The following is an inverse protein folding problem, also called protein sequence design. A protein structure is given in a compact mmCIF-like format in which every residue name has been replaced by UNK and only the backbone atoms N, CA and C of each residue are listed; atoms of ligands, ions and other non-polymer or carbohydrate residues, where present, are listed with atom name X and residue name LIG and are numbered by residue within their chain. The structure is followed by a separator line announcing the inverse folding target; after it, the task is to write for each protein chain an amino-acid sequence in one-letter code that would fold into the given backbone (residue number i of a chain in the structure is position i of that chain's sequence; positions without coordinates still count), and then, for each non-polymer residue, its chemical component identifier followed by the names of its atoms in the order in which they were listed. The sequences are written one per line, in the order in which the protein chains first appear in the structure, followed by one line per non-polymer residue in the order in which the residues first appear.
data_IF_140948966018
#
_entry.id   IF_140948966018
#
_cell.length_a   1.000
_cell.length_b   1.000
_cell.length_c   1.000
_cell.angle_alpha   90.00
_cell.angle_beta   90.00
_cell.angle_gamma   90.00
#
_symmetry.space_group_name_H-M   'P 1'
#
loop_
_entity.id
_entity.type
_entity.pdbx_description
1 polymer ?
#
# COMPACT_ATOMS: atom_id res chain seq x y z
N UNK A 1 55.11 27.04 19.00
CA UNK A 1 54.05 26.65 17.71
C UNK A 1 53.34 24.74 18.38
N UNK A 2 52.84 24.65 19.43
CA UNK A 2 52.74 23.67 20.10
C UNK A 2 51.20 23.12 20.45
N UNK A 3 50.76 24.10 20.51
CA UNK A 3 48.86 24.54 20.80
C UNK A 3 48.24 24.05 19.77
N UNK A 4 48.40 23.71 18.41
CA UNK A 4 47.66 23.63 17.37
C UNK A 4 47.22 21.45 17.67
N UNK A 5 48.61 21.54 17.76
CA UNK A 5 48.23 19.95 17.55
C UNK A 5 47.06 19.19 18.35
N UNK A 6 46.60 20.29 19.57
CA UNK A 6 45.76 19.10 20.58
C UNK A 6 44.55 19.75 20.54
N UNK A 7 44.39 20.77 19.63
CA UNK A 7 42.80 21.04 19.11
C UNK A 7 42.18 20.13 17.91
N UNK A 8 43.46 19.55 17.24
CA UNK A 8 42.93 18.76 16.08
C UNK A 8 42.50 17.32 16.73
N UNK A 9 42.92 16.61 17.72
CA UNK A 9 43.05 15.50 18.27
C UNK A 9 40.90 15.92 18.89
N UNK A 10 40.66 16.44 18.99
CA UNK A 10 39.41 16.85 19.76
C UNK A 10 38.47 16.71 18.63
N UNK A 11 38.41 17.58 17.47
CA UNK A 11 37.78 17.37 16.48
C UNK A 11 37.60 16.30 15.82
N UNK A 12 38.50 15.66 15.82
CA UNK A 12 38.37 13.80 15.28
C UNK A 12 37.26 13.18 15.96
N UNK A 13 37.72 13.22 17.27
CA UNK A 13 36.88 11.99 18.33
C UNK A 13 35.45 12.89 18.18
N UNK A 14 34.87 13.79 18.07
CA UNK A 14 33.49 14.30 18.09
C UNK A 14 32.88 13.54 16.76
N UNK A 15 33.64 13.45 15.25
CA UNK A 15 32.66 12.90 14.21
C UNK A 15 32.23 11.31 14.06
N UNK A 16 32.60 10.33 15.18
CA UNK A 16 31.97 9.20 15.36
C UNK A 16 30.63 8.94 15.99
N UNK A 17 29.81 10.27 16.79
CA UNK A 17 28.61 10.37 17.50
C UNK A 17 27.44 10.24 16.21
N UNK A 18 28.03 10.75 14.93
CA UNK A 18 27.01 10.99 14.11
C UNK A 18 26.31 9.37 13.01
N UNK A 19 26.70 8.56 13.57
CA UNK A 19 26.24 7.33 12.82
C UNK A 19 25.27 6.93 13.68
N UNK A 20 24.49 7.04 14.37
CA UNK A 20 22.96 6.51 14.53
C UNK A 20 22.16 6.93 13.28
N UNK A 21 22.39 6.25 12.37
CA UNK A 21 21.15 6.26 11.33
C UNK A 21 20.33 4.95 12.13
N UNK A 22 19.13 5.36 13.18
CA UNK A 22 18.56 4.25 13.83
C UNK A 22 18.34 3.32 12.56
N UNK A 23 18.04 2.33 12.21
CA UNK A 23 17.51 1.49 11.33
C UNK A 23 16.11 1.71 11.93
N UNK A 24 15.24 2.72 11.27
CA UNK A 24 14.22 2.47 11.17
C UNK A 24 13.56 0.85 11.16
N UNK A 25 13.00 0.42 11.44
CA UNK A 25 12.79 -1.30 12.19
C UNK A 25 11.69 -1.13 10.57
N UNK A 26 12.60 -1.85 9.39
CA UNK A 26 11.87 -1.98 8.07
C UNK A 26 10.90 -3.34 8.44
N UNK A 27 9.77 -3.01 8.66
CA UNK A 27 8.77 -3.76 9.12
C UNK A 27 8.67 -4.48 8.36
N UNK A 28 9.31 -5.60 8.11
CA UNK A 28 9.73 -6.98 7.64
C UNK A 28 8.37 -7.27 6.40
N UNK A 29 8.46 -6.56 5.24
CA UNK A 29 7.75 -6.41 4.34
C UNK A 29 6.83 -7.52 3.93
N UNK A 30 7.42 -8.76 4.56
CA UNK A 30 6.52 -10.30 4.58
C UNK A 30 5.20 -10.18 4.93
N UNK A 31 5.25 -8.87 6.20
CA UNK A 31 4.16 -9.48 7.11
C UNK A 31 2.75 -8.31 6.91
N UNK A 32 2.85 -7.48 5.70
CA UNK A 32 1.48 -6.78 4.96
C UNK A 32 1.05 -7.49 4.02
N UNK A 33 -0.38 -7.80 3.57
CA UNK A 33 -0.86 -7.87 2.50
C UNK A 33 -0.52 -7.06 1.16
N UNK A 34 -0.63 -5.48 1.15
CA UNK A 34 -0.02 -5.27 0.43
C UNK A 34 1.40 -4.50 0.51
N UNK A 35 2.61 -4.61 0.29
CA UNK A 35 4.26 -3.82 0.75
C UNK A 35 3.82 -2.81 0.20
N UNK A 36 4.19 -1.53 1.02
CA UNK A 36 4.07 -0.52 0.72
C UNK A 36 5.77 0.42 0.32
N UNK A 37 6.06 0.20 -0.84
CA UNK A 37 7.73 0.46 -1.29
C UNK A 37 7.85 1.04 -2.27
N UNK A 38 8.36 2.04 -3.10
CA UNK A 38 8.74 2.54 -4.27
C UNK A 38 9.71 1.25 -5.10
N UNK A 39 9.14 1.15 -6.33
CA UNK A 39 9.53 0.55 -6.93
C UNK A 39 8.74 -1.15 -6.81
N UNK A 40 8.19 -1.65 -6.18
CA UNK A 40 7.07 -2.55 -6.10
C UNK A 40 6.59 -2.50 -7.37
N UNK A 41 6.21 -3.76 -8.26
CA UNK A 41 5.62 -3.87 -9.66
C UNK A 41 4.40 -4.81 -9.48
N UNK A 42 3.95 -4.87 -10.58
CA UNK A 42 2.84 -5.74 -10.57
C UNK A 42 2.38 -5.61 -11.93
N UNK A 43 3.43 -6.53 -12.51
CA UNK A 43 3.49 -6.56 -14.32
C UNK A 43 3.17 -7.61 -14.68
N UNK A 44 1.45 -7.46 -15.61
CA UNK A 44 1.05 -8.38 -16.29
C UNK A 44 1.42 -8.32 -18.25
N UNK A 45 1.61 -7.05 -18.82
CA UNK A 45 2.55 -7.59 -20.08
C UNK A 45 2.90 -5.56 -20.21
N UNK A 46 3.73 -5.47 -21.35
CA UNK A 46 3.92 -4.03 -21.57
C UNK A 46 3.22 -3.23 -21.72
N UNK A 47 1.76 -3.15 -22.04
CA UNK A 47 0.59 -2.46 -22.26
C UNK A 47 -0.25 -2.44 -21.01
N UNK A 48 0.35 -3.47 -19.82
CA UNK A 48 -0.85 -3.64 -18.38
C UNK A 48 0.15 -3.53 -17.41
N UNK A 49 0.40 -2.60 -16.26
CA UNK A 49 1.38 -3.06 -15.42
C UNK A 49 1.27 -1.65 -14.46
N UNK A 50 0.94 -2.14 -12.91
CA UNK A 50 1.10 -1.52 -11.80
C UNK A 50 2.30 -1.05 -11.06
N UNK A 51 2.89 0.19 -10.46
CA UNK A 51 4.42 0.22 -10.29
C UNK A 51 4.05 1.41 -8.80
N UNK A 52 4.74 1.58 -7.76
CA UNK A 52 4.52 2.38 -6.54
C UNK A 52 5.67 3.20 -7.42
N UNK A 53 5.36 4.45 -7.75
CA UNK A 53 6.67 5.47 -8.25
C UNK A 53 7.03 6.69 -7.05
N UNK A 54 6.20 6.63 -6.21
CA UNK A 54 6.49 7.91 -5.23
C UNK A 54 5.94 7.95 -4.04
N UNK A 55 5.68 9.11 -3.35
CA UNK A 55 5.16 9.23 -2.39
C UNK A 55 4.52 10.86 -2.04
N UNK A 56 3.24 10.77 -1.06
CA UNK A 56 2.33 12.45 -1.31
C UNK A 56 2.43 12.19 0.26
N UNK A 57 1.70 13.33 0.56
CA UNK A 57 1.26 13.82 1.84
C UNK A 57 -0.22 14.27 2.20
N UNK A 58 -0.82 13.43 2.01
CA UNK A 58 -2.71 13.64 2.24
C UNK A 58 -3.25 13.74 3.63
N UNK A 59 -3.98 14.94 4.22
CA UNK A 59 -4.08 15.40 5.20
C UNK A 59 -2.99 14.80 6.56
N UNK A 60 -1.72 14.95 6.16
CA UNK A 60 -0.87 15.08 7.13
C UNK A 60 -0.13 13.57 7.18
N UNK A 61 -0.93 12.71 6.52
CA UNK A 61 -0.56 11.10 6.31
C UNK A 61 0.25 10.69 5.03
N UNK A 62 1.54 9.98 5.35
CA UNK A 62 1.81 9.55 4.02
C UNK A 62 0.93 8.31 3.25
N UNK A 63 0.95 8.50 2.18
CA UNK A 63 0.28 7.52 1.07
C UNK A 63 1.35 7.27 -0.33
N UNK A 64 1.21 6.34 -0.72
CA UNK A 64 2.29 5.88 -1.62
C UNK A 64 0.93 6.34 -3.28
N UNK A 65 2.23 6.86 -4.12
CA UNK A 65 1.30 6.54 -5.60
C UNK A 65 1.67 5.49 -6.17
N UNK A 66 0.23 4.46 -6.61
CA UNK A 66 0.30 3.72 -7.35
C UNK A 66 -0.26 4.08 -8.36
N UNK A 67 0.75 3.99 -10.01
CA UNK A 67 1.03 4.22 -10.85
C UNK A 67 0.07 3.04 -12.11
N UNK A 68 -1.20 2.77 -12.61
CA UNK A 68 -1.26 1.71 -13.66
C UNK A 68 -1.66 2.68 -14.78
N UNK A 69 -0.71 1.84 -15.54
CA UNK A 69 -1.15 1.61 -17.62
C UNK A 69 -1.95 0.28 -17.20
N UNK A 70 -2.81 0.67 -18.50
CA UNK A 70 -3.99 -0.50 -18.93
C UNK A 70 -3.96 -0.36 -19.87
N UNK A 71 -3.74 -0.97 -20.45
CA UNK A 71 -4.10 -2.01 -21.98
C UNK A 71 -3.03 -0.75 -23.41
N UNK A 72 -2.23 0.43 -22.69
CA UNK A 72 -1.08 0.94 -23.37
C UNK A 72 -1.76 2.18 -23.37
N UNK A 73 -2.64 2.47 -22.85
CA UNK A 73 -3.71 3.74 -23.28
C UNK A 73 -4.23 4.66 -21.96
N UNK A 74 -4.63 3.50 -21.38
CA UNK A 74 -5.42 4.56 -20.12
C UNK A 74 -4.67 4.71 -18.79
N UNK A 75 -4.44 5.38 -18.10
CA UNK A 75 -3.45 5.61 -16.74
C UNK A 75 -4.74 5.88 -15.92
N UNK A 76 -4.45 4.83 -14.38
CA UNK A 76 -5.32 5.17 -13.50
C UNK A 76 -4.16 5.32 -12.40
N UNK A 77 -4.01 6.59 -11.20
CA UNK A 77 -3.48 6.58 -10.39
C UNK A 77 -4.46 6.65 -9.06
N UNK A 78 -4.16 5.76 -8.19
CA UNK A 78 -4.15 5.51 -6.94
C UNK A 78 -3.45 5.52 -5.65
N UNK A 79 -4.13 6.70 -4.52
CA UNK A 79 -2.98 6.66 -3.63
C UNK A 79 -3.45 5.89 -2.47
N UNK A 80 -2.70 4.83 -1.91
CA UNK A 80 -3.07 4.01 -1.02
C UNK A 80 -2.09 4.23 0.39
N UNK A 81 -2.30 3.89 1.51
CA UNK A 81 -1.58 3.82 2.57
C UNK A 81 -2.19 2.46 3.69
N UNK A 82 -1.24 1.78 4.18
CA UNK A 82 -1.98 1.04 5.21
C UNK A 82 -1.88 1.86 6.45
N UNK A 83 -3.01 1.86 6.93
CA UNK A 83 -3.45 2.69 8.22
C UNK A 83 -2.36 2.00 9.55
N UNK A 84 -2.86 2.98 11.07
CA UNK A 84 -2.16 2.09 12.02
C UNK A 84 -3.28 0.91 12.91
N UNK A 85 -4.04 0.73 12.31
CA UNK A 85 -4.98 -0.61 12.28
C UNK A 85 -4.87 -1.58 10.92
N UNK A 86 -4.05 -1.50 10.25
CA UNK A 86 -4.07 -2.23 9.63
C UNK A 86 -5.13 -2.69 7.93
N UNK A 87 -5.30 -1.42 7.86
CA UNK A 87 -6.23 -0.81 6.97
C UNK A 87 -5.81 -0.54 5.46
N UNK A 88 -6.29 -1.28 4.67
CA UNK A 88 -5.84 -0.73 3.10
C UNK A 88 -7.01 0.85 2.96
N UNK A 89 -5.97 2.00 3.32
CA UNK A 89 -7.00 3.48 3.15
C UNK A 89 -6.64 4.00 1.43
N UNK A 90 -7.53 4.39 0.61
CA UNK A 90 -7.05 5.56 -0.22
C UNK A 90 -7.82 6.55 -0.06
N UNK A 91 -7.33 7.41 -0.42
CA UNK A 91 -7.00 9.05 -0.15
C UNK A 91 -6.64 9.52 -1.94
N UNK A 92 -7.15 10.90 -1.78
CA UNK A 92 -6.76 11.74 -3.04
C UNK A 92 -6.17 12.69 -2.92
N UNK A 93 -4.98 13.67 -2.77
CA UNK A 93 -4.58 15.08 -3.07
C UNK A 93 -6.01 16.04 -2.98
N UNK A 94 -6.38 15.77 -4.26
CA UNK A 94 -7.60 17.13 -4.25
C UNK A 94 -8.83 16.91 -3.42
N UNK A 95 -9.28 15.70 -3.07
CA UNK A 95 -9.94 15.55 -2.04
C UNK A 95 -9.51 15.31 -0.41
N UNK A 96 -8.64 15.70 -0.23
CA UNK A 96 -7.98 15.55 1.10
C UNK A 96 -8.56 14.82 2.39
N UNK A 97 -9.89 14.99 2.65
CA UNK A 97 -10.80 14.72 3.27
C UNK A 97 -11.80 13.09 3.21
N UNK A 98 -11.48 13.06 1.45
CA UNK A 98 -12.51 11.65 1.12
C UNK A 98 -11.60 10.33 1.23
N UNK A 99 -11.81 9.51 1.79
CA UNK A 99 -11.38 8.22 2.20
C UNK A 99 -12.14 6.92 1.61
N UNK A 100 -11.01 6.07 1.10
CA UNK A 100 -12.00 4.53 1.36
C UNK A 100 -11.16 3.63 1.62
N UNK A 101 -12.22 2.71 2.74
CA UNK A 101 -11.40 1.51 2.86
C UNK A 101 -11.02 0.11 2.13
N UNK A 102 -10.19 0.29 1.98
CA UNK A 102 -10.09 -0.47 0.29
C UNK A 102 -9.85 -2.24 0.80
N UNK A 103 -9.81 -2.22 2.33
CA UNK A 103 -9.17 -3.79 3.08
C UNK A 103 -9.08 -3.42 4.48
N UNK A 104 -9.60 -4.83 5.34
CA UNK A 104 -8.91 -4.45 6.61
C UNK A 104 -8.25 -5.83 6.84
N UNK A 105 -7.04 -5.66 7.06
CA UNK A 105 -6.42 -7.21 7.27
C UNK A 105 -6.78 -8.00 8.49
N UNK A 106 -7.02 -7.13 9.78
CA UNK A 106 -7.29 -7.31 10.67
C UNK A 106 -8.61 -8.33 11.14
N UNK A 107 -9.75 -7.60 9.94
CA UNK A 107 -11.01 -8.41 10.33
C UNK A 107 -10.96 -10.20 10.24
N UNK A 108 -12.04 -10.58 10.63
CA UNK A 108 -12.20 -11.79 10.37
C UNK A 108 -12.93 -12.50 9.18
N UNK A 109 -13.26 -13.34 8.92
CA UNK A 109 -14.47 -14.17 8.26
C UNK A 109 -15.82 -13.81 8.60
N UNK A 110 -16.61 -13.40 7.87
CA UNK A 110 -18.04 -12.87 7.64
C UNK A 110 -18.11 -11.78 8.77
N UNK A 111 -16.90 -10.96 9.15
CA UNK A 111 -17.23 -9.19 9.38
C UNK A 111 -17.12 -8.17 8.06
N UNK A 112 -17.82 -7.00 8.56
CA UNK A 112 -18.52 -6.34 7.17
C UNK A 112 -18.27 -5.26 7.68
N UNK A 113 -17.38 -3.95 6.66
CA UNK A 113 -17.71 -2.53 6.95
C UNK A 113 -17.75 -1.58 5.47
N UNK A 114 -18.03 -0.81 5.53
CA UNK A 114 -18.33 0.22 4.38
C UNK A 114 -17.32 0.57 4.06
N UNK A 115 -17.10 0.56 2.32
CA UNK A 115 -16.25 1.96 2.01
C UNK A 115 -15.94 2.80 2.55
N UNK A 116 -16.99 4.09 2.41
CA UNK A 116 -17.18 5.21 2.56
C UNK A 116 -17.54 5.58 4.06
N UNK A 117 -18.95 4.68 4.30
CA UNK A 117 -19.66 4.74 5.22
C UNK A 117 -21.18 5.98 5.00
N UNK A 118 -21.07 6.61 3.54
CA UNK A 118 -21.90 7.29 3.47
C UNK A 118 -23.44 7.06 2.97
N UNK A 119 -23.32 5.36 2.43
CA UNK A 119 -24.76 5.39 2.06
C UNK A 119 -25.36 5.52 0.89
N UNK A 120 -24.24 5.92 -0.40
CA UNK A 120 -24.40 6.45 -1.48
C UNK A 120 -23.92 5.38 -2.62
N UNK A 121 -23.99 5.50 -3.93
CA UNK A 121 -24.00 4.68 -5.00
C UNK A 121 -22.53 3.96 -4.72
N UNK A 122 -21.48 4.69 -4.40
CA UNK A 122 -19.91 4.67 -4.52
C UNK A 122 -19.60 3.80 -2.99
N UNK A 123 -20.95 3.69 -2.29
CA UNK A 123 -20.28 2.63 -1.11
C UNK A 123 -20.98 1.89 -1.26
N UNK A 124 -19.99 0.60 -0.98
CA UNK A 124 -19.69 -0.59 -1.02
C UNK A 124 -19.81 -1.26 0.10
N UNK A 125 -20.81 -2.42 0.52
CA UNK A 125 -20.35 -3.52 1.61
C UNK A 125 -19.57 -4.08 1.35
N UNK A 126 -18.75 -4.21 2.60
CA UNK A 126 -17.48 -5.12 2.20
C UNK A 126 -17.45 -6.53 3.01
N UNK A 127 -17.47 -7.80 2.71
CA UNK A 127 -17.25 -8.32 3.61
C UNK A 127 -16.02 -9.33 3.46
N UNK A 128 -15.51 -9.87 4.81
CA UNK A 128 -14.45 -10.77 4.64
C UNK A 128 -14.97 -12.22 4.19
N UNK A 129 -14.56 -12.79 3.10
CA UNK A 129 -14.86 -14.49 2.62
C UNK A 129 -14.12 -15.14 2.94
N UNK A 130 -12.80 -15.06 2.82
CA UNK A 130 -11.87 -16.19 3.33
C UNK A 130 -10.97 -15.19 3.84
N UNK A 131 -10.16 -15.67 4.78
CA UNK A 131 -9.01 -15.36 5.53
C UNK A 131 -8.14 -17.02 5.87
N UNK A 132 -6.95 -16.66 5.70
CA UNK A 132 -5.78 -17.40 5.88
C UNK A 132 -4.51 -16.55 6.39
N UNK A 133 -3.62 -17.88 7.19
CA UNK A 133 -1.87 -16.56 7.45
C UNK A 133 -1.52 -16.14 6.32
N UNK A 134 -1.94 -16.67 4.97
CA UNK A 134 -1.13 -16.16 3.73
C UNK A 134 -2.12 -15.56 2.51
N UNK A 135 -3.65 -15.73 2.62
CA UNK A 135 -4.55 -15.24 1.70
C UNK A 135 -5.58 -14.90 2.57
N UNK A 136 -5.70 -13.29 1.89
CA UNK A 136 -7.11 -12.79 2.06
C UNK A 136 -8.01 -12.67 1.09
N UNK A 137 -9.48 -12.68 1.47
CA UNK A 137 -10.25 -12.27 -0.13
C UNK A 137 -11.65 -11.89 0.49
N UNK A 138 -12.20 -10.24 0.17
CA UNK A 138 -12.91 -9.31 0.03
C UNK A 138 -14.06 -9.90 -0.79
N UNK A 139 -15.24 -9.39 -0.87
CA UNK A 139 -16.53 -9.38 -1.47
C UNK A 139 -16.76 -8.16 -1.16
N UNK A 140 -17.05 -7.64 -2.69
CA UNK A 140 -17.54 -5.68 -2.39
C UNK A 140 -18.79 -5.98 -2.88
N UNK A 141 -19.68 -5.77 -2.46
CA UNK A 141 -21.29 -5.50 -2.67
C UNK A 141 -21.45 -3.85 -2.89
N UNK A 142 -21.84 -3.46 -4.26
CA UNK A 142 -22.53 -1.64 -3.71
C UNK A 142 -24.11 -1.96 -3.67
N UNK A 143 -24.10 -1.81 -2.33
CA UNK A 143 -25.89 -2.46 -2.48
C UNK A 143 -26.46 -1.02 -2.59
N UNK A 144 -26.41 -0.11 -2.44
CA UNK A 144 -26.76 1.30 -2.81
C UNK A 144 -26.73 1.60 -4.45
N UNK A 145 -26.06 0.90 -5.18
CA UNK A 145 -26.00 0.78 -6.64
C UNK A 145 -27.36 0.54 -7.40
N UNK A 146 -27.84 1.99 -8.20
CA UNK A 146 -29.19 1.35 -8.52
C UNK A 146 -28.97 0.34 -9.57
N UNK A 147 -27.81 -0.12 -10.30
CA UNK A 147 -27.80 -1.03 -11.55
C UNK A 147 -26.53 -2.13 -11.25
N UNK A 148 -25.63 -2.19 -9.78
CA UNK A 148 -25.07 -3.22 -9.41
C UNK A 148 -25.23 -3.74 -8.39
N UNK A 149 -26.05 -3.30 -7.89
CA UNK A 149 -26.57 -3.77 -6.75
C UNK A 149 -26.63 -5.31 -6.46
N UNK A 150 -26.21 -6.03 -5.74
CA UNK A 150 -26.25 -7.86 -5.79
C UNK A 150 -25.24 -8.22 -6.99
N UNK A 151 -24.39 -7.86 -7.23
CA UNK A 151 -23.75 -8.28 -8.05
C UNK A 151 -22.02 -7.78 -7.78
N UNK A 152 -21.52 -8.31 -6.22
CA UNK A 152 -20.39 -8.29 -6.01
C UNK A 152 -19.42 -8.64 -6.46
N UNK A 153 -18.04 -8.16 -6.27
CA UNK A 153 -16.85 -8.31 -6.90
C UNK A 153 -15.56 -8.65 -6.03
N UNK A 154 -15.10 -10.05 -6.26
CA UNK A 154 -14.51 -10.18 -5.41
C UNK A 154 -12.84 -9.16 -5.38
N UNK A 155 -12.04 -9.21 -4.37
CA UNK A 155 -10.65 -8.98 -4.04
C UNK A 155 -9.97 -9.61 -2.88
N UNK A 156 -8.74 -10.05 -3.93
CA UNK A 156 -7.85 -10.89 -3.15
C UNK A 156 -6.65 -10.61 -3.10
N UNK A 157 -6.04 -11.00 -2.07
CA UNK A 157 -4.85 -10.70 -1.70
C UNK A 157 -3.82 -11.52 -0.92
N UNK A 158 -2.20 -11.76 -1.69
CA UNK A 158 -1.95 -12.36 -0.74
C UNK A 158 -0.50 -11.88 -0.16
N UNK A 159 -0.53 -12.58 1.01
CA UNK A 159 0.40 -12.16 2.15
C UNK A 159 1.69 -11.86 1.49
N UNK A 160 2.38 -10.81 1.62
CA UNK A 160 3.95 -10.20 1.14
C UNK A 160 4.19 -10.07 -0.75
N UNK A 161 2.81 -10.25 -1.31
CA UNK A 161 2.80 -10.45 -2.87
C UNK A 161 1.87 -9.14 -3.24
N UNK A 162 1.32 -8.75 -2.07
CA UNK A 162 0.08 -7.51 -3.06
C UNK A 162 -1.77 -8.19 -3.19
N UNK A 163 -1.87 -7.75 -4.65
CA UNK A 163 -2.88 -8.29 -5.57
C UNK A 163 -2.75 -9.79 -5.75
N UNK A 164 -4.05 -10.73 -5.69
CA UNK A 164 -3.47 -11.96 -6.40
C UNK A 164 -4.09 -12.50 -7.70
N UNK A 165 -3.58 -11.55 -9.02
CA UNK A 165 -4.31 -11.75 -9.84
C UNK A 165 -2.88 -12.32 -10.96
N UNK A 166 -3.25 -12.70 -12.06
CA UNK A 166 -2.36 -13.29 -13.02
C UNK A 166 -1.19 -12.62 -13.72
N UNK A 167 -0.34 -12.05 -12.09
CA UNK A 167 0.77 -11.26 -12.49
C UNK A 167 1.82 -12.13 -13.27
N UNK A 168 2.75 -11.73 -14.41
CA UNK A 168 3.63 -12.56 -15.07
C UNK A 168 5.12 -12.04 -14.51
N UNK A 169 4.96 -10.77 -13.64
CA UNK A 169 6.28 -11.08 -13.40
C UNK A 169 5.74 -9.63 -11.92
N UNK A 170 6.35 -10.13 -10.70
CA UNK A 170 6.31 -9.09 -9.73
C UNK A 170 7.45 -8.62 -9.44
N UNK A 171 7.81 -7.68 -8.56
CA UNK A 171 9.05 -6.97 -8.31
C UNK A 171 8.46 -6.44 -6.55
N UNK A 172 8.77 -7.24 -5.84
CA UNK A 172 8.05 -7.02 -4.43
C UNK A 172 9.54 -6.40 -3.33
N UNK A 173 9.88 -5.29 -2.97
CA UNK A 173 11.05 -4.46 -2.16
C UNK A 173 12.32 -5.49 -2.71
N UNK A 174 12.26 -5.23 -3.95
CA UNK A 174 13.84 -5.45 -4.46
C UNK A 174 13.34 -6.77 -5.45
N UNK A 175 12.89 -7.66 -4.87
CA UNK A 175 12.47 -9.02 -4.76
C UNK A 175 12.18 -9.61 -6.49
N UNK A 176 12.38 -10.32 -7.23
CA UNK A 176 11.90 -10.60 -8.53
C UNK A 176 11.16 -12.11 -8.93
N UNK A 177 9.67 -12.08 -8.79
CA UNK A 177 8.79 -13.09 -8.73
C UNK A 177 8.53 -13.00 -9.99
N UNK A 178 8.95 -14.08 -11.42
CA UNK A 178 8.35 -14.61 -12.54
C UNK A 178 7.76 -16.24 -12.18
N UNK A 179 6.76 -16.36 -12.85
CA UNK A 179 6.09 -17.67 -13.64
C UNK A 179 6.59 -17.77 -15.08
#
# INVERSE_FOLDING_TARGET
MIKIFKFLSIVLMSLFILCCQSNKEQHVAADSFLPMQIGNLWYMNAQSYTEIQDTVRINKKLFYKFYSLVGGDAVNIIYLRIDEQNKLIEGYPDSPLKTYIRADFNAKIGDKFFTTGKKDENDNEVTVVQKSDTEMTFSFDPIYHPNLKGHPSLVKYIKGKGWAENFKKLKINGIVYQN
#
